data_IF_803466668268
#
_entry.id   IF_803466668268
#
_cell.length_a   1.000
_cell.length_b   1.000
_cell.length_c   1.000
_cell.angle_alpha   90.00
_cell.angle_beta   90.00
_cell.angle_gamma   90.00
#
_symmetry.space_group_name_H-M   'P 1'
#
loop_
_entity.id
_entity.type
_entity.pdbx_description
1 polymer ?
#
# COMPACT_ATOMS: atom_id res chain seq x y z
N UNK A 1 -21.42 20.56 3.81
CA UNK A 1 -20.33 21.92 3.64
C UNK A 1 -19.33 21.49 3.02
N UNK A 2 -18.86 22.27 1.72
CA UNK A 2 -17.62 21.67 1.61
C UNK A 2 -16.56 22.43 1.73
N UNK A 3 -15.67 21.60 2.56
CA UNK A 3 -14.64 21.88 3.22
C UNK A 3 -13.72 22.04 2.63
N UNK A 4 -13.44 23.66 1.81
CA UNK A 4 -12.36 24.46 1.56
C UNK A 4 -10.99 23.82 2.16
N UNK A 5 -9.71 23.25 1.53
CA UNK A 5 -8.47 23.35 1.99
C UNK A 5 -8.05 24.85 2.11
N UNK A 6 -8.12 25.02 3.69
CA UNK A 6 -7.07 26.14 3.75
C UNK A 6 -5.78 26.26 3.37
N UNK A 7 -5.97 28.04 3.07
CA UNK A 7 -5.06 28.24 2.36
C UNK A 7 -3.17 27.60 2.37
N UNK A 8 -2.94 27.74 3.90
CA UNK A 8 -1.93 26.89 4.37
C UNK A 8 -1.81 25.59 3.94
N UNK A 9 -2.74 24.82 3.96
CA UNK A 9 -2.91 23.30 3.69
C UNK A 9 -1.99 23.46 2.14
N UNK A 10 -2.78 24.14 0.97
CA UNK A 10 -2.81 24.46 -0.55
C UNK A 10 -0.64 24.71 -0.90
N UNK A 11 -0.38 25.34 0.23
CA UNK A 11 1.08 25.23 -0.17
C UNK A 11 1.81 24.46 0.30
N UNK A 12 1.75 23.41 1.29
CA UNK A 12 2.06 22.49 2.12
C UNK A 12 1.76 21.27 0.69
N UNK A 13 0.05 21.08 0.12
CA UNK A 13 0.42 20.20 -0.63
C UNK A 13 1.28 20.65 -1.68
N UNK A 14 1.53 21.61 -2.42
CA UNK A 14 2.23 21.99 -3.40
C UNK A 14 3.73 21.63 -3.25
N UNK A 15 4.52 22.15 -2.15
CA UNK A 15 5.81 21.72 -1.76
C UNK A 15 6.10 20.77 -1.14
N UNK A 16 5.59 19.46 -0.92
CA UNK A 16 5.10 18.15 -0.41
C UNK A 16 5.46 17.72 -1.84
N UNK A 17 4.41 17.75 -2.68
CA UNK A 17 4.79 17.01 -3.68
C UNK A 17 5.69 17.45 -4.42
N UNK A 18 6.52 18.63 -4.67
CA UNK A 18 7.58 18.83 -5.41
C UNK A 18 8.37 18.25 -5.17
N UNK A 19 8.55 18.18 -3.20
CA UNK A 19 9.56 17.74 -2.69
C UNK A 19 9.86 15.85 -2.52
N UNK A 20 8.75 15.12 -3.18
CA UNK A 20 8.84 14.00 -3.39
C UNK A 20 9.81 13.29 -3.79
N UNK A 21 9.87 12.96 -5.02
CA UNK A 21 10.85 12.83 -5.99
C UNK A 21 11.93 12.60 -5.27
N UNK A 22 12.54 13.97 -4.87
CA UNK A 22 14.55 14.12 -3.92
C UNK A 22 14.36 13.05 -3.07
N UNK A 23 13.34 13.22 -2.36
CA UNK A 23 12.79 12.52 -0.97
C UNK A 23 13.60 10.79 -0.97
N UNK A 24 12.44 10.73 -1.91
CA UNK A 24 12.62 8.79 -2.41
C UNK A 24 14.02 8.55 -2.64
N UNK A 25 14.35 9.19 -3.49
CA UNK A 25 15.63 9.16 -3.97
C UNK A 25 17.04 8.84 -3.02
N UNK A 26 17.17 9.92 -2.28
CA UNK A 26 17.69 9.52 -0.59
C UNK A 26 17.04 8.36 -0.23
N UNK A 27 16.27 8.09 0.18
CA UNK A 27 15.77 6.61 0.96
C UNK A 27 15.73 5.40 0.06
N UNK A 28 16.35 5.83 -1.03
CA UNK A 28 15.98 4.68 -1.89
C UNK A 28 16.64 3.14 -1.02
N UNK A 29 17.49 2.95 -0.11
CA UNK A 29 18.08 1.84 0.73
C UNK A 29 17.20 1.22 1.75
N UNK A 30 16.60 2.24 2.52
CA UNK A 30 15.55 2.25 3.71
C UNK A 30 14.45 2.01 3.11
N UNK A 31 14.23 1.82 1.91
CA UNK A 31 12.66 1.42 1.90
C UNK A 31 12.92 0.24 0.90
N UNK A 32 13.78 -0.52 0.80
CA UNK A 32 14.13 -1.79 0.13
C UNK A 32 13.61 -3.08 1.11
N UNK A 33 12.82 -4.17 0.70
CA UNK A 33 12.44 -4.91 1.41
C UNK A 33 13.70 -6.34 1.14
N UNK A 34 13.06 -6.94 -0.59
CA UNK A 34 13.63 -7.72 -1.57
C UNK A 34 14.31 -7.26 -2.83
N UNK A 35 15.64 -7.12 -3.31
CA UNK A 35 15.85 -6.90 -4.00
C UNK A 35 16.60 -7.38 -5.28
N UNK A 36 17.15 -9.05 -4.45
CA UNK A 36 17.29 -10.03 -5.19
C UNK A 36 16.47 -10.67 -5.61
N UNK A 37 14.85 -10.54 -5.46
CA UNK A 37 13.93 -11.11 -6.51
C UNK A 37 13.47 -12.54 -5.96
N UNK A 38 12.54 -13.54 -6.42
CA UNK A 38 11.49 -13.18 -7.03
C UNK A 38 10.62 -11.86 -7.48
N UNK A 39 11.06 -10.39 -8.26
CA UNK A 39 9.87 -9.76 -7.91
C UNK A 39 7.84 -9.93 -8.43
N UNK A 40 7.25 -9.56 -7.41
CA UNK A 40 5.78 -10.11 -7.77
C UNK A 40 5.25 -9.70 -8.92
N UNK A 41 4.44 -10.73 -9.74
CA UNK A 41 3.78 -10.05 -10.85
C UNK A 41 2.42 -8.95 -10.46
N UNK A 42 2.57 -7.91 -10.92
CA UNK A 42 1.21 -6.86 -10.29
C UNK A 42 0.60 -6.98 -11.41
N UNK A 43 -1.10 -7.13 -11.33
CA UNK A 43 -1.97 -6.71 -12.15
C UNK A 43 -2.65 -5.41 -11.94
N UNK A 44 -2.77 -4.31 -12.62
CA UNK A 44 -2.57 -2.64 -12.64
C UNK A 44 -3.92 -2.38 -12.13
N UNK A 45 -5.17 -3.11 -12.41
CA UNK A 45 -6.40 -3.04 -12.99
C UNK A 45 -7.32 -3.90 -11.90
N UNK A 46 -6.63 -4.28 -10.66
CA UNK A 46 -7.48 -5.88 -9.96
C UNK A 46 -9.22 -5.72 -9.50
N UNK A 47 -9.71 -5.51 -10.45
CA UNK A 47 -11.09 -5.03 -10.30
C UNK A 47 -11.66 -6.38 -10.76
N UNK A 48 -13.04 -6.14 -9.75
CA UNK A 48 -14.23 -7.43 -10.14
C UNK A 48 -14.88 -7.53 -11.36
N UNK A 49 -14.80 -7.00 -11.84
CA UNK A 49 -14.84 -6.63 -13.83
C UNK A 49 -14.04 -7.38 -14.46
N UNK A 50 -13.17 -7.83 -14.26
CA UNK A 50 -11.46 -8.40 -14.33
C UNK A 50 -11.45 -9.87 -14.10
N UNK A 51 -12.30 -10.53 -13.34
CA UNK A 51 -12.33 -11.63 -12.64
C UNK A 51 -13.43 -12.14 -13.69
N UNK A 52 -13.43 -13.68 -14.30
CA UNK A 52 -14.32 -14.15 -14.62
C UNK A 52 -14.49 -15.66 -13.50
N UNK A 53 -15.85 -15.55 -13.29
CA UNK A 53 -16.59 -16.99 -12.78
C UNK A 53 -17.16 -17.86 -13.33
N UNK A 54 -17.65 -18.96 -12.83
CA UNK A 54 -18.93 -19.40 -13.16
C UNK A 54 -20.16 -19.15 -12.08
N UNK A 55 -21.44 -19.94 -12.54
CA UNK A 55 -22.25 -19.55 -11.69
C UNK A 55 -22.01 -20.52 -9.99
N UNK A 56 -21.14 -20.78 -9.76
CA UNK A 56 -20.95 -21.18 -8.40
C UNK A 56 -19.73 -20.47 -7.61
N UNK A 57 -19.17 -19.57 -7.98
CA UNK A 57 -18.21 -18.61 -7.84
C UNK A 57 -17.17 -18.63 -8.07
N UNK A 58 -16.46 -19.74 -8.77
CA UNK A 58 -15.55 -20.38 -9.10
C UNK A 58 -14.35 -19.50 -10.21
N UNK A 59 -13.00 -19.23 -10.13
CA UNK A 59 -12.47 -18.49 -10.69
C UNK A 59 -11.98 -19.46 -11.87
N UNK A 60 -12.21 -18.53 -13.20
CA UNK A 60 -12.36 -19.55 -14.64
C UNK A 60 -10.87 -18.58 -15.18
N UNK A 61 -10.81 -17.03 -15.02
CA UNK A 61 -9.88 -16.85 -15.77
C UNK A 61 -9.62 -14.99 -15.26
N UNK A 62 -8.65 -14.82 -14.88
CA UNK A 62 -8.39 -13.05 -15.00
C UNK A 62 -7.89 -12.60 -15.93
N UNK A 63 -8.70 -11.37 -16.45
CA UNK A 63 -8.58 -10.79 -17.79
C UNK A 63 -7.76 -9.63 -17.92
N UNK A 64 -8.03 -8.55 -18.81
CA UNK A 64 -7.39 -7.30 -18.50
C UNK A 64 -6.18 -7.07 -18.31
N UNK A 65 -5.02 -7.73 -18.51
CA UNK A 65 -3.71 -7.96 -18.35
C UNK A 65 -2.30 -6.88 -18.97
N UNK A 66 -3.54 -5.91 -19.10
CA UNK A 66 -2.74 -4.62 -20.44
C UNK A 66 -2.37 -3.60 -18.83
N UNK A 67 -0.62 -3.05 -19.02
CA UNK A 67 0.18 -2.86 -18.15
C UNK A 67 0.70 -3.52 -16.83
N UNK A 68 0.19 -4.63 -16.78
CA UNK A 68 0.69 -5.86 -16.10
C UNK A 68 1.97 -5.98 -15.70
N UNK A 69 3.13 -5.96 -14.72
CA UNK A 69 4.21 -6.26 -14.71
C UNK A 69 4.95 -6.97 -13.45
N UNK A 70 6.60 -6.98 -13.33
CA UNK A 70 7.03 -6.90 -12.28
C UNK A 70 7.20 -5.83 -11.70
N UNK A 71 7.01 -5.86 -10.31
CA UNK A 71 7.23 -4.65 -9.26
C UNK A 71 8.05 -4.62 -8.63
N UNK A 72 8.66 -3.69 -7.77
CA UNK A 72 9.37 -3.66 -6.25
C UNK A 72 8.33 -4.65 -5.26
N UNK A 73 8.78 -5.04 -4.47
CA UNK A 73 8.30 -5.70 -3.19
C UNK A 73 7.13 -4.38 -2.46
N UNK A 74 8.24 -3.46 -2.16
CA UNK A 74 7.51 -2.05 -2.02
C UNK A 74 6.36 -1.10 -2.58
N UNK A 75 6.04 -1.67 -3.86
CA UNK A 75 4.72 -0.91 -5.27
C UNK A 75 3.87 -2.22 -4.86
N UNK A 76 3.27 -3.10 -4.40
CA UNK A 76 2.62 -4.16 -4.11
C UNK A 76 1.47 -3.42 -3.21
N UNK A 77 0.48 -3.51 -3.63
CA UNK A 77 -1.25 -3.15 -3.14
C UNK A 77 -2.22 -3.82 -2.90
N UNK A 78 -3.17 -3.78 -2.04
CA UNK A 78 -4.36 -4.28 -2.31
C UNK A 78 -4.66 -4.61 -3.98
N UNK A 79 -5.85 -5.54 -3.75
CA UNK A 79 -6.47 -5.35 -5.16
C UNK A 79 -7.49 -4.08 -5.59
N UNK A 80 -7.93 -3.71 -6.38
CA UNK A 80 -8.49 -2.31 -6.52
C UNK A 80 -9.76 -1.95 -5.84
N UNK A 81 -10.48 -3.61 -5.87
CA UNK A 81 -11.87 -3.41 -5.00
C UNK A 81 -11.06 -3.35 -3.46
N UNK A 82 -10.43 -4.00 -3.01
CA UNK A 82 -10.10 -3.25 -1.27
C UNK A 82 -9.28 -1.85 -1.59
N UNK A 83 -9.45 -1.24 -2.47
CA UNK A 83 -8.22 0.10 -2.33
C UNK A 83 -9.10 1.49 -1.53
N UNK A 84 -8.29 1.70 -0.60
CA UNK A 84 -8.87 2.59 0.22
C UNK A 84 -7.79 3.85 0.13
N UNK A 85 -7.96 4.96 0.66
CA UNK A 85 -6.74 6.64 0.54
C UNK A 85 -6.21 5.75 2.20
N UNK A 86 -4.89 6.21 2.40
CA UNK A 86 -3.85 5.53 3.77
C UNK A 86 -4.97 6.84 4.44
N UNK A 87 -4.93 6.32 5.94
CA UNK A 87 -5.27 7.48 6.99
C UNK A 87 -3.83 9.02 6.58
N UNK A 88 -2.94 8.73 6.28
CA UNK A 88 -1.74 9.49 6.03
C UNK A 88 -2.00 10.14 4.86
N UNK A 89 -3.43 10.63 4.35
CA UNK A 89 -3.15 11.17 2.87
C UNK A 89 -4.80 11.66 2.99
N UNK A 90 -5.36 10.97 4.15
CA UNK A 90 -7.28 11.45 4.42
C UNK A 90 -7.25 12.63 5.54
N UNK A 91 -8.09 12.88 5.99
CA UNK A 91 -8.29 13.77 7.33
C UNK A 91 -8.31 13.37 8.12
N UNK A 92 -7.73 13.97 9.04
CA UNK A 92 -7.88 13.55 10.95
C UNK A 92 -9.08 13.09 11.10
N UNK A 93 -9.84 14.26 10.78
CA UNK A 93 -11.16 13.90 11.49
C UNK A 93 -12.25 13.11 10.98
N UNK A 94 -12.06 12.31 10.02
CA UNK A 94 -12.29 11.07 9.59
C UNK A 94 -12.24 9.99 10.24
N UNK A 95 -11.46 9.70 11.56
CA UNK A 95 -10.57 9.03 12.32
C UNK A 95 -11.36 9.44 13.68
N UNK A 96 -11.19 8.43 14.64
CA UNK A 96 -11.42 7.86 16.02
C UNK A 96 -10.56 7.97 16.31
N UNK A 97 -10.11 8.42 18.08
CA UNK A 97 -9.24 8.60 18.57
C UNK A 97 -8.26 7.49 18.72
N UNK A 98 -9.26 6.53 18.45
CA UNK A 98 -8.71 4.50 17.79
C UNK A 98 -7.88 4.63 16.68
N UNK A 99 -7.85 5.58 15.89
CA UNK A 99 -7.47 5.69 15.01
C UNK A 99 -8.30 4.86 13.49
N UNK A 100 -9.18 4.39 14.03
CA UNK A 100 -9.87 3.96 13.05
C UNK A 100 -10.73 5.22 12.13
N UNK A 101 -11.41 4.62 11.29
CA UNK A 101 -12.21 5.26 10.40
C UNK A 101 -13.40 5.21 11.12
N UNK A 102 -14.21 6.50 10.91
CA UNK A 102 -15.19 7.09 11.28
C UNK A 102 -16.75 6.42 10.32
N UNK A 103 -16.39 6.11 8.98
CA UNK A 103 -17.11 5.91 7.88
C UNK A 103 -17.47 4.44 7.49
N UNK A 104 -18.72 3.76 7.94
CA UNK A 104 -19.01 2.62 7.93
C UNK A 104 -18.46 1.82 6.79
N UNK A 105 -18.70 2.30 5.71
CA UNK A 105 -18.42 1.71 4.43
C UNK A 105 -17.02 1.39 4.30
N UNK A 106 -15.75 2.30 5.27
CA UNK A 106 -14.52 2.63 5.30
C UNK A 106 -13.70 1.38 6.03
N UNK A 107 -14.73 1.55 7.46
CA UNK A 107 -14.37 0.63 8.51
C UNK A 107 -14.58 -1.10 7.45
N UNK A 108 -15.47 -1.32 6.72
CA UNK A 108 -15.83 -2.90 5.97
C UNK A 108 -14.80 -2.89 5.61
N UNK A 109 -14.38 -1.96 4.28
CA UNK A 109 -13.00 -2.59 3.91
C UNK A 109 -12.24 -2.28 4.41
N UNK A 110 -11.82 -2.09 5.52
CA UNK A 110 -10.68 -2.59 6.32
C UNK A 110 -10.87 -3.81 6.69
N UNK A 111 -12.27 -4.60 6.99
CA UNK A 111 -12.21 -5.53 7.22
C UNK A 111 -12.06 -6.57 6.94
N UNK A 112 -12.31 -6.51 5.41
CA UNK A 112 -12.08 -7.56 3.99
C UNK A 112 -10.71 -7.49 3.52
N UNK A 113 -9.96 -6.31 4.01
CA UNK A 113 -8.62 -6.52 4.08
C UNK A 113 -7.78 -7.21 4.81
N UNK A 114 -8.65 -7.20 6.27
CA UNK A 114 -7.39 -8.33 7.31
C UNK A 114 -7.97 -9.53 6.64
N UNK A 115 -9.16 -9.75 6.69
CA UNK A 115 -9.80 -11.03 6.01
C UNK A 115 -8.87 -11.49 4.81
N UNK A 116 -8.63 -10.76 3.60
CA UNK A 116 -7.61 -11.06 2.34
C UNK A 116 -6.55 -11.18 2.85
N UNK A 117 -5.94 -10.58 3.90
CA UNK A 117 -4.43 -10.69 4.14
C UNK A 117 -4.33 -12.55 4.63
N UNK A 118 -5.31 -12.64 5.58
CA UNK A 118 -5.65 -14.15 6.20
C UNK A 118 -5.39 -14.98 5.04
N UNK A 119 -6.24 -14.79 4.32
CA UNK A 119 -6.49 -16.01 3.23
C UNK A 119 -4.92 -15.53 1.99
N UNK A 120 -4.86 -14.97 2.03
CA UNK A 120 -3.15 -15.03 1.47
C UNK A 120 -2.09 -15.62 2.35
N UNK A 121 -2.16 -15.68 3.19
CA UNK A 121 -1.41 -16.44 4.66
C UNK A 121 -1.45 -17.72 4.44
N UNK A 122 -2.86 -17.86 4.48
CA UNK A 122 -3.14 -19.42 4.61
C UNK A 122 -3.00 -19.91 3.38
N UNK A 123 -3.10 -19.03 1.96
CA UNK A 123 -2.97 -20.25 0.55
C UNK A 123 -1.08 -20.03 0.93
N UNK A 124 0.05 -19.04 1.19
CA UNK A 124 1.20 -19.19 0.88
C UNK A 124 1.50 -20.48 1.99
N UNK A 125 1.03 -20.27 3.00
CA UNK A 125 1.23 -21.89 3.67
C UNK A 125 0.89 -23.20 3.09
N UNK A 126 -0.61 -23.33 2.44
CA UNK A 126 -0.78 -24.13 1.83
C UNK A 126 -0.10 -24.78 0.63
N UNK A 127 0.88 -23.81 0.14
CA UNK A 127 1.44 -24.03 -1.09
C UNK A 127 2.72 -24.33 -0.63
N UNK A 128 3.31 -23.78 0.63
CA UNK A 128 5.05 -24.05 1.09
C UNK A 128 5.51 -22.89 0.56
N UNK A 129 4.57 -21.81 0.29
CA UNK A 129 5.40 -20.17 -0.12
C UNK A 129 5.83 -19.20 0.76
N UNK A 130 6.92 -18.60 1.02
CA UNK A 130 7.07 -17.73 2.09
C UNK A 130 5.97 -16.65 2.13
N UNK A 131 5.94 -16.14 3.44
CA UNK A 131 5.33 -15.01 3.71
C UNK A 131 5.38 -13.59 3.20
N UNK A 132 6.04 -13.78 2.09
CA UNK A 132 6.42 -12.53 1.50
C UNK A 132 5.45 -11.21 1.06
N UNK A 133 3.85 -12.10 0.71
CA UNK A 133 3.01 -11.18 0.42
C UNK A 133 2.04 -11.09 1.58
N UNK A 134 1.56 -11.80 2.19
CA UNK A 134 1.01 -11.41 3.33
C UNK A 134 1.75 -10.56 4.15
N UNK A 135 2.78 -10.31 4.41
CA UNK A 135 3.97 -9.48 4.89
C UNK A 135 3.68 -8.42 4.99
N UNK A 136 3.86 -7.95 3.01
CA UNK A 136 4.08 -6.62 2.42
C UNK A 136 2.43 -6.32 2.67
N UNK A 137 1.25 -6.94 2.38
CA UNK A 137 -0.15 -6.45 2.77
C UNK A 137 0.04 -6.00 3.92
N UNK A 138 0.34 -6.48 4.95
CA UNK A 138 0.32 -6.79 6.19
C UNK A 138 0.93 -4.75 6.55
N UNK A 139 2.31 -4.75 6.34
CA UNK A 139 2.66 -3.58 6.62
C UNK A 139 1.71 -2.51 5.74
N UNK A 140 1.56 -1.73 7.25
CA UNK A 140 0.75 -0.38 7.21
C UNK A 140 1.82 0.68 6.48
N UNK A 141 3.33 0.52 6.73
CA UNK A 141 4.68 1.17 5.99
C UNK A 141 4.65 0.79 4.54
N UNK A 142 4.39 -0.18 4.11
CA UNK A 142 4.44 -0.87 2.67
C UNK A 142 3.27 -0.48 1.75
N UNK A 143 2.24 -0.35 2.66
CA UNK A 143 0.45 0.06 1.75
C UNK A 143 0.80 1.57 2.01
N UNK A 144 0.90 2.50 2.69
CA UNK A 144 1.32 3.65 2.35
C UNK A 144 2.76 4.19 1.32
N UNK A 145 3.61 3.66 1.42
CA UNK A 145 4.62 3.47 0.86
C UNK A 145 4.43 3.10 -0.69
N UNK A 146 3.63 2.71 -0.84
CA UNK A 146 3.18 1.86 -2.66
C UNK A 146 1.90 3.04 -2.67
N UNK A 147 1.56 3.43 -1.96
CA UNK A 147 0.27 4.55 -2.19
C UNK A 147 0.73 5.93 -2.43
N UNK A 148 1.89 6.22 -1.80
CA UNK A 148 3.38 7.46 -2.37
C UNK A 148 3.30 7.05 -4.03
N UNK A 149 3.57 6.05 -4.24
CA UNK A 149 4.15 5.97 -5.69
C UNK A 149 2.43 6.11 -6.84
N UNK A 150 2.11 5.14 -6.35
CA UNK A 150 0.68 4.85 -7.12
C UNK A 150 0.16 6.69 -7.48
N UNK A 151 -0.25 7.09 -6.39
CA UNK A 151 -0.51 8.70 -6.54
C UNK A 151 -0.07 9.69 -7.11
N UNK A 152 1.57 9.40 -6.82
CA UNK A 152 2.41 10.31 -7.71
C UNK A 152 2.55 10.39 -9.32
N UNK A 153 2.21 9.17 -9.55
CA UNK A 153 2.13 8.70 -11.24
C UNK A 153 1.06 8.81 -11.49
N UNK A 154 0.00 8.91 -10.76
CA UNK A 154 -1.11 9.56 -11.32
C UNK A 154 -0.97 11.02 -11.58
N UNK A 155 0.12 11.42 -11.41
CA UNK A 155 -0.65 13.02 -10.88
C UNK A 155 -1.06 13.78 -9.99
N UNK A 156 -1.28 12.88 -8.64
CA UNK A 156 -2.25 13.84 -7.65
C UNK A 156 -1.58 14.78 -7.09
N UNK A 157 -1.75 15.87 -6.65
CA UNK A 157 -1.30 16.88 -5.42
C UNK A 157 -1.40 16.18 -4.39
N UNK A 158 -0.67 15.80 -3.73
CA UNK A 158 -0.94 15.55 -2.07
C UNK A 158 0.28 16.04 -1.22
N UNK A 159 -0.09 15.15 0.65
CA UNK A 159 1.23 15.57 1.18
C UNK A 159 1.91 14.63 1.61
N UNK A 160 2.69 13.79 0.40
CA UNK A 160 3.63 12.75 -0.01
C UNK A 160 4.36 12.81 1.16
N UNK A 161 5.22 13.47 1.46
CA UNK A 161 6.44 14.28 2.49
C UNK A 161 6.35 13.92 3.93
N UNK A 162 5.15 14.21 4.06
CA UNK A 162 4.85 14.12 5.58
C UNK A 162 4.23 12.67 5.96
N UNK A 163 3.48 12.15 4.87
CA UNK A 163 3.07 10.68 4.83
C UNK A 163 4.26 9.67 5.03
N UNK A 164 5.58 10.20 4.05
CA UNK A 164 6.48 9.83 4.61
C UNK A 164 7.29 9.94 5.87
N UNK A 165 7.09 11.23 6.61
CA UNK A 165 7.70 10.94 7.74
C UNK A 165 6.85 10.42 9.08
N UNK A 166 5.41 10.32 9.09
CA UNK A 166 4.42 10.15 10.33
C UNK A 166 4.78 8.42 9.94
N UNK A 167 5.27 7.58 9.49
CA UNK A 167 5.67 6.06 9.26
C UNK A 167 6.83 5.49 8.73
N UNK A 168 7.80 6.11 8.77
CA UNK A 168 9.21 5.62 9.11
C UNK A 168 9.56 4.50 9.79
N UNK A 169 9.37 3.74 9.55
CA UNK A 169 9.91 2.18 11.08
C UNK A 169 10.78 2.83 11.95
N UNK A 170 10.36 2.96 13.13
CA UNK A 170 11.28 3.00 14.40
C UNK A 170 12.95 2.82 14.42
N UNK A 171 13.58 3.05 14.51
CA UNK A 171 15.15 2.83 14.06
C UNK A 171 15.90 2.34 15.23
N UNK A 172 15.02 1.97 16.00
CA UNK A 172 15.16 1.47 17.48
C UNK A 172 14.59 -0.54 17.18
N UNK A 173 13.90 -0.77 16.17
CA UNK A 173 13.29 -2.21 15.88
C UNK A 173 14.07 -2.57 14.77
N UNK A 174 15.21 -3.37 15.17
CA UNK A 174 15.55 -4.86 14.45
C UNK A 174 16.31 -4.51 13.51
N UNK A 175 17.45 -4.32 12.77
CA UNK A 175 18.14 -5.54 11.56
C UNK A 175 18.36 -6.58 12.68
N UNK A 176 18.34 -7.49 11.98
CA UNK A 176 18.74 -8.61 12.62
C UNK A 176 20.16 -8.44 12.72
N UNK A 177 20.79 -8.67 13.82
CA UNK A 177 22.34 -9.07 14.07
C UNK A 177 22.67 -9.55 12.86
N UNK A 178 23.93 -8.86 12.01
CA UNK A 178 24.53 -10.19 11.21
C UNK A 178 25.26 -10.73 12.43
N UNK A 179 24.95 -11.88 11.28
CA UNK A 179 25.61 -13.06 12.43
C UNK A 179 27.25 -13.39 12.60
N UNK A 180 27.75 -13.70 13.20
CA UNK A 180 28.94 -13.30 13.71
C UNK A 180 29.54 -14.74 12.27
N UNK A 181 30.44 -14.29 11.51
CA UNK A 181 31.38 -15.45 10.86
C UNK A 181 31.65 -16.24 11.96
N UNK A 182 31.89 -17.29 11.57
CA UNK A 182 32.66 -18.72 11.74
C UNK A 182 33.95 -18.55 11.31
#
# INVERSE_FOLDING_TARGET
MSAMLTEEYKDDVVKSTAGFPPRIKEQRFDTTVRNEGPFPLRHTDSLHSNVIVDTEFNVLSIIDWEHAGTVPWERLEFPRFLYRLPPAFDFPWRYGADGKPLADDTRKVWGEREEYMRSVAESEKERGYDDGLSSILGSIYYQNLSSCYSLYEDGKLSIYCRALDDFMPDRSVGMPKKGSED
#
